data_IF_722693325451
#
_entry.id   IF_722693325451
#
_cell.length_a   1.000
_cell.length_b   1.000
_cell.length_c   1.000
_cell.angle_alpha   90.00
_cell.angle_beta   90.00
_cell.angle_gamma   90.00
#
_symmetry.space_group_name_H-M   'P 1'
#
loop_
_entity.id
_entity.type
_entity.pdbx_description
1 polymer ?
#
# COMPACT_ATOMS: atom_id res chain seq x y z
N UNK A 1 -27.79 -9.14 -23.90
CA UNK A 1 -26.14 -10.01 -25.33
C UNK A 1 -24.96 -8.75 -24.15
N UNK A 2 -24.49 -9.47 -23.52
CA UNK A 2 -23.56 -10.15 -23.73
C UNK A 2 -21.79 -9.58 -24.31
N UNK A 3 -21.42 -8.24 -23.46
CA UNK A 3 -20.70 -7.70 -24.07
C UNK A 3 -19.59 -9.12 -23.72
N UNK A 4 -18.57 -9.50 -24.69
CA UNK A 4 -17.37 -10.03 -24.69
C UNK A 4 -16.71 -9.29 -23.76
N UNK A 5 -15.82 -9.94 -22.57
CA UNK A 5 -14.98 -9.73 -21.87
C UNK A 5 -13.59 -9.42 -23.10
N UNK A 6 -13.01 -8.36 -23.25
CA UNK A 6 -11.80 -8.49 -24.06
C UNK A 6 -11.33 -9.30 -23.56
N UNK A 7 -10.66 -10.27 -23.62
CA UNK A 7 -9.55 -10.83 -23.20
C UNK A 7 -8.09 -9.93 -23.00
N UNK A 8 -7.80 -9.35 -22.04
CA UNK A 8 -6.39 -9.16 -21.77
C UNK A 8 -5.35 -9.62 -22.63
N UNK A 9 -4.46 -9.21 -23.12
CA UNK A 9 -3.26 -9.90 -23.89
C UNK A 9 -2.20 -10.57 -22.16
N UNK A 10 -2.33 -11.82 -22.45
CA UNK A 10 -1.32 -12.30 -21.78
C UNK A 10 0.11 -12.29 -22.56
N UNK A 11 0.64 -11.31 -23.06
CA UNK A 11 1.55 -11.09 -23.41
C UNK A 11 2.38 -10.57 -22.33
N UNK A 12 3.33 -10.61 -22.27
CA UNK A 12 4.66 -9.79 -21.39
C UNK A 12 4.29 -10.77 -20.08
N UNK A 13 3.68 -11.45 -19.40
CA UNK A 13 3.35 -11.79 -18.06
C UNK A 13 3.98 -12.99 -18.11
N UNK A 14 4.83 -12.95 -16.91
CA UNK A 14 5.10 -14.03 -16.54
C UNK A 14 4.89 -15.33 -16.54
N UNK A 15 5.82 -16.51 -16.64
CA UNK A 15 5.04 -17.88 -16.43
C UNK A 15 4.16 -18.37 -15.22
N UNK A 16 4.79 -17.54 -13.95
CA UNK A 16 4.71 -18.41 -13.09
C UNK A 16 3.69 -17.83 -12.44
N UNK A 17 3.11 -16.30 -13.22
CA UNK A 17 1.73 -15.61 -12.86
C UNK A 17 0.58 -16.03 -13.77
N UNK A 18 1.22 -17.06 -14.88
CA UNK A 18 -0.20 -17.28 -15.77
C UNK A 18 -0.07 -18.62 -15.59
N UNK A 19 0.45 -19.43 -14.54
CA UNK A 19 -0.31 -20.10 -14.45
C UNK A 19 -1.24 -19.95 -12.76
N UNK A 20 -0.90 -19.27 -12.26
CA UNK A 20 -1.93 -18.82 -11.18
C UNK A 20 -3.34 -18.60 -11.61
N UNK A 21 -2.98 -17.60 -12.91
CA UNK A 21 -4.51 -17.24 -13.61
C UNK A 21 -5.03 -18.64 -14.47
N UNK A 22 -4.32 -19.47 -14.92
CA UNK A 22 -5.01 -20.35 -15.58
C UNK A 22 -5.96 -21.49 -14.17
N UNK A 23 -5.47 -21.69 -13.18
CA UNK A 23 -5.80 -22.74 -12.01
C UNK A 23 -6.94 -21.56 -11.55
N UNK A 24 -7.10 -20.47 -11.29
CA UNK A 24 -8.40 -19.48 -11.12
C UNK A 24 -9.32 -19.62 -12.10
N UNK A 25 -9.11 -19.70 -13.61
CA UNK A 25 -9.72 -20.02 -14.76
C UNK A 25 -10.36 -21.06 -14.48
N UNK A 26 -9.84 -22.10 -14.55
CA UNK A 26 -10.42 -23.50 -14.02
C UNK A 26 -11.30 -23.81 -12.96
N UNK A 27 -10.89 -23.00 -11.70
CA UNK A 27 -11.94 -22.71 -10.54
C UNK A 27 -13.40 -22.01 -10.75
N UNK A 28 -12.97 -21.25 -12.13
CA UNK A 28 -15.02 -20.27 -12.05
C UNK A 28 -14.70 -18.76 -12.10
N UNK A 29 -13.08 -18.48 -12.53
CA UNK A 29 -12.46 -17.02 -12.49
C UNK A 29 -11.82 -16.52 -10.92
N UNK A 30 -11.52 -15.57 -11.24
CA UNK A 30 -10.34 -14.81 -10.39
C UNK A 30 -11.66 -13.88 -10.06
N UNK A 31 -12.11 -13.54 -8.38
CA UNK A 31 -13.07 -12.27 -8.24
C UNK A 31 -12.55 -10.87 -9.01
N UNK A 32 -13.54 -10.52 -9.32
CA UNK A 32 -13.39 -9.17 -10.17
C UNK A 32 -14.77 -8.21 -9.42
N UNK A 33 -14.21 -6.92 -8.68
CA UNK A 33 -15.16 -5.98 -8.63
C UNK A 33 -15.83 -5.84 -9.60
N UNK A 34 -17.15 -6.03 -9.02
CA UNK A 34 -18.62 -5.77 -9.48
C UNK A 34 -18.92 -3.95 -9.87
N UNK A 35 -18.87 -3.43 -8.89
CA UNK A 35 -19.32 -2.40 -8.40
C UNK A 35 -20.22 -2.14 -7.48
N UNK A 36 -20.69 -3.45 -7.25
CA UNK A 36 -21.43 -3.51 -5.67
C UNK A 36 -20.67 -3.59 -4.67
N UNK A 37 -20.85 -2.44 -3.75
CA UNK A 37 -19.92 -2.63 -2.81
C UNK A 37 -20.28 -3.60 -1.66
N UNK A 38 -21.43 -4.23 -1.57
CA UNK A 38 -21.96 -4.88 -0.79
C UNK A 38 -22.02 -6.47 -1.09
N UNK A 39 -21.32 -6.76 -2.33
CA UNK A 39 -20.70 -8.11 -2.29
C UNK A 39 -19.69 -7.80 -2.63
N UNK A 40 -18.79 -7.03 -3.33
CA UNK A 40 -17.65 -6.56 -3.58
C UNK A 40 -16.61 -6.75 -2.28
N UNK A 41 -16.59 -5.72 -1.33
CA UNK A 41 -16.04 -5.56 -0.22
C UNK A 41 -15.66 -6.67 0.61
N UNK A 42 -17.27 -7.40 0.92
CA UNK A 42 -16.86 -8.59 1.72
C UNK A 42 -16.06 -9.84 1.17
N UNK A 43 -16.29 -9.81 0.14
CA UNK A 43 -15.59 -11.17 -1.08
C UNK A 43 -14.29 -10.90 -1.26
N UNK A 44 -13.73 -9.37 -1.34
CA UNK A 44 -12.12 -8.91 -1.52
C UNK A 44 -11.61 -9.50 -0.41
N UNK A 45 -12.48 -8.73 0.77
CA UNK A 45 -11.50 -9.49 2.22
C UNK A 45 -11.35 -10.51 2.73
N UNK A 46 -12.37 -11.33 2.42
CA UNK A 46 -12.68 -12.92 2.37
C UNK A 46 -11.30 -13.79 1.61
N UNK A 47 -11.16 -13.03 0.79
CA UNK A 47 -10.49 -13.72 -0.21
C UNK A 47 -8.47 -13.41 0.17
N UNK A 48 -8.31 -12.24 0.00
CA UNK A 48 -7.12 -11.86 0.65
C UNK A 48 -7.09 -11.93 2.36
N UNK A 49 -7.85 -12.28 3.18
CA UNK A 49 -7.61 -12.82 4.55
C UNK A 49 -7.10 -14.19 4.10
N UNK A 50 -8.32 -14.76 3.38
CA UNK A 50 -8.00 -16.16 3.15
C UNK A 50 -6.36 -16.82 2.51
N UNK A 51 -5.76 -15.87 1.60
CA UNK A 51 -4.51 -15.77 1.11
C UNK A 51 -3.76 -15.43 2.10
N UNK A 52 -3.91 -14.24 2.89
CA UNK A 52 -2.83 -14.37 3.74
C UNK A 52 -2.66 -15.17 4.86
N UNK A 53 -3.51 -15.95 5.06
CA UNK A 53 -3.43 -17.29 5.69
C UNK A 53 -2.27 -18.90 5.51
N UNK A 54 -2.16 -18.50 3.91
CA UNK A 54 -1.55 -19.37 3.25
C UNK A 54 -0.31 -18.71 3.15
N UNK A 55 0.37 -17.88 4.14
CA UNK A 55 1.76 -17.43 3.84
C UNK A 55 2.41 -18.83 4.51
N UNK A 56 3.79 -18.84 5.20
CA UNK A 56 4.69 -19.78 5.82
C UNK A 56 4.12 -18.89 7.12
N UNK A 57 4.02 -19.75 8.33
CA UNK A 57 4.21 -19.78 9.60
C UNK A 57 5.67 -19.02 9.67
N UNK A 58 5.54 -17.91 10.55
CA UNK A 58 7.40 -17.28 11.26
C UNK A 58 7.06 -18.37 12.23
N UNK A 59 8.99 -18.58 12.16
CA UNK A 59 9.37 -19.14 13.86
C UNK A 59 9.87 -17.93 14.73
N UNK A 60 9.67 -16.79 14.33
CA UNK A 60 10.01 -15.89 15.35
C UNK A 60 8.86 -15.49 16.32
N UNK A 61 8.97 -15.73 17.80
CA UNK A 61 8.16 -15.79 18.81
C UNK A 61 7.59 -14.14 19.04
N UNK A 62 6.33 -14.08 18.52
CA UNK A 62 5.60 -12.31 18.49
C UNK A 62 4.18 -12.27 19.10
N UNK A 63 3.82 -11.47 19.72
CA UNK A 63 2.55 -11.47 20.65
C UNK A 63 1.76 -10.24 19.39
N UNK A 64 0.41 -10.89 19.56
CA UNK A 64 -0.48 -10.35 18.50
C UNK A 64 -1.50 -9.92 19.37
N UNK A 65 -2.09 -8.67 19.32
CA UNK A 65 -3.57 -8.41 19.97
C UNK A 65 -4.09 -7.37 19.15
N UNK A 66 -5.23 -6.95 19.30
CA UNK A 66 -6.45 -6.27 18.80
C UNK A 66 -6.16 -5.32 19.99
N UNK A 67 -6.76 -3.70 19.76
CA UNK A 67 -6.60 -2.31 20.48
C UNK A 67 -7.70 -1.49 19.66
N UNK A 68 -8.48 -0.75 20.31
CA UNK A 68 -9.16 0.47 19.48
C UNK A 68 -8.57 1.43 20.06
N UNK A 69 -7.76 2.43 19.25
CA UNK A 69 -7.60 4.22 19.34
C UNK A 69 -8.58 4.69 19.79
N UNK A 70 -8.35 5.37 21.09
CA UNK A 70 -9.22 6.96 21.65
C UNK A 70 -9.89 7.86 20.66
N UNK A 71 -11.26 8.10 21.32
CA UNK A 71 -12.10 9.05 20.38
C UNK A 71 -11.43 9.84 19.90
N UNK A 72 -10.07 10.63 20.69
CA UNK A 72 -9.41 11.84 19.84
C UNK A 72 -8.85 11.64 18.32
N UNK A 73 -8.23 10.22 18.32
CA UNK A 73 -7.25 9.25 17.35
C UNK A 73 -8.16 9.00 16.95
N UNK A 74 -10.22 8.42 16.53
CA UNK A 74 -10.81 8.29 15.58
C UNK A 74 -11.38 6.98 16.03
N UNK A 75 -11.09 6.56 17.23
CA UNK A 75 -11.98 5.23 17.38
C UNK A 75 -11.52 3.95 16.28
N UNK A 76 -10.29 3.88 16.14
CA UNK A 76 -10.26 3.11 14.84
C UNK A 76 -9.67 2.01 15.78
N UNK A 77 -10.11 0.62 15.20
CA UNK A 77 -9.70 -0.89 15.15
C UNK A 77 -8.08 -0.90 14.35
N UNK A 78 -6.84 -1.30 15.81
CA UNK A 78 -5.69 -1.68 15.45
C UNK A 78 -5.44 -3.02 15.98
N UNK A 79 -4.58 -3.45 15.08
CA UNK A 79 -3.70 -4.79 15.02
C UNK A 79 -2.23 -4.58 15.55
N UNK A 80 -1.87 -5.12 16.97
CA UNK A 80 -0.71 -4.84 17.33
C UNK A 80 0.27 -6.26 17.03
N UNK A 81 1.44 -6.14 16.35
CA UNK A 81 2.31 -7.09 16.22
C UNK A 81 3.55 -7.00 16.72
N UNK A 82 3.81 -7.68 18.26
CA UNK A 82 5.36 -7.10 18.67
C UNK A 82 5.89 -8.65 18.71
N UNK A 83 7.48 -8.32 18.18
CA UNK A 83 8.39 -9.73 17.98
C UNK A 83 9.40 -9.53 19.34
N UNK A 84 9.37 -10.68 20.16
CA UNK A 84 10.55 -10.37 20.52
C UNK A 84 11.94 -9.71 20.55
N UNK A 85 12.46 -8.94 21.72
CA UNK A 85 13.28 -7.81 21.59
C UNK A 85 13.94 -7.79 23.06
N UNK A 86 15.49 -7.87 23.20
CA UNK A 86 16.14 -7.26 24.01
C UNK A 86 16.37 -5.69 23.95
N UNK A 87 15.93 -5.39 22.53
CA UNK A 87 15.52 -3.55 22.39
C UNK A 87 15.03 -3.09 21.83
N UNK A 88 15.12 -1.28 22.23
CA UNK A 88 13.35 -0.91 21.88
C UNK A 88 13.20 -1.23 20.22
N UNK A 89 12.32 -1.10 19.81
CA UNK A 89 12.01 -1.50 18.70
C UNK A 89 11.92 -0.49 18.06
N UNK A 90 11.80 -0.10 16.21
CA UNK A 90 11.46 0.97 15.62
C UNK A 90 9.59 0.74 15.35
N UNK A 91 9.23 1.47 15.08
CA UNK A 91 7.59 1.80 14.96
C UNK A 91 7.27 1.68 13.71
N UNK A 92 6.60 0.60 13.04
CA UNK A 92 5.68 0.71 11.86
C UNK A 92 4.41 0.97 11.84
N UNK A 93 3.99 1.99 10.99
CA UNK A 93 2.31 1.78 10.96
C UNK A 93 2.16 1.25 9.88
N UNK A 94 1.38 0.22 9.46
CA UNK A 94 0.70 0.00 8.16
C UNK A 94 -0.53 0.28 8.05
N UNK A 95 -0.82 0.69 6.56
CA UNK A 95 -2.09 0.84 5.95
C UNK A 95 -2.37 -0.15 5.13
N UNK A 96 -3.39 -1.17 5.18
CA UNK A 96 -3.67 -2.08 4.28
C UNK A 96 -4.42 -1.25 2.69
N UNK A 97 -4.20 -2.35 1.98
CA UNK A 97 -4.72 -1.64 0.86
C UNK A 97 -6.43 -1.68 0.24
N UNK A 98 -6.49 -2.05 -1.06
CA UNK A 98 -8.01 -2.36 -0.99
C UNK A 98 -8.71 -1.24 -1.56
N UNK A 99 -7.74 -0.29 -2.14
CA UNK A 99 -8.60 0.88 -3.50
C UNK A 99 -9.83 1.79 -2.10
N UNK A 100 -9.04 2.06 -0.72
CA UNK A 100 -10.11 2.89 0.02
C UNK A 100 -11.28 2.42 0.01
N UNK A 101 -11.87 1.28 -0.46
CA UNK A 101 -13.44 0.81 -0.51
C UNK A 101 -13.11 -0.62 0.86
N UNK A 102 -11.86 -1.55 0.31
CA UNK A 102 -12.03 -2.96 0.99
C UNK A 102 -10.80 -3.05 2.02
N UNK A 103 -9.90 -4.04 2.43
CA UNK A 103 -9.26 -4.00 3.19
C UNK A 103 -9.29 -4.35 4.91
N UNK A 104 -8.81 -4.57 5.70
CA UNK A 104 -9.00 -4.65 7.25
C UNK A 104 -7.98 -5.63 7.17
N UNK A 105 -7.93 -5.34 8.67
CA UNK A 105 -6.44 -6.25 9.60
C UNK A 105 -6.29 -8.09 8.91
N UNK A 106 -7.11 -8.69 8.39
CA UNK A 106 -6.84 -9.51 8.26
C UNK A 106 -6.33 -9.82 6.70
N UNK A 107 -6.54 -8.73 5.70
CA UNK A 107 -6.27 -8.59 4.60
C UNK A 107 -4.68 -8.74 3.96
N UNK A 108 -3.78 -8.38 5.25
CA UNK A 108 -2.94 -8.39 4.86
C UNK A 108 -2.07 -8.72 6.17
N UNK A 109 -2.29 -9.51 7.19
CA UNK A 109 -2.49 -9.88 8.47
C UNK A 109 -0.54 -10.85 8.24
N UNK A 110 -0.66 -11.36 7.45
CA UNK A 110 0.95 -12.20 7.03
C UNK A 110 1.94 -11.13 6.47
N UNK A 111 1.76 -9.96 5.83
CA UNK A 111 2.62 -8.90 5.51
C UNK A 111 3.33 -8.08 6.87
N UNK A 112 1.89 -8.07 7.48
CA UNK A 112 2.39 -7.11 8.99
C UNK A 112 3.25 -8.00 9.88
N UNK A 113 3.36 -9.41 9.80
CA UNK A 113 3.80 -10.51 10.52
C UNK A 113 5.42 -10.35 9.99
N UNK A 114 5.62 -10.33 8.66
CA UNK A 114 6.63 -10.29 8.00
C UNK A 114 7.77 -9.34 8.81
N UNK A 115 7.39 -7.91 8.39
CA UNK A 115 7.65 -6.81 8.71
C UNK A 115 7.88 -7.05 10.12
N UNK A 116 7.28 -7.18 11.27
CA UNK A 116 7.45 -7.33 12.62
C UNK A 116 8.54 -8.01 12.99
N UNK A 117 8.48 -9.69 12.24
CA UNK A 117 9.96 -10.52 12.82
C UNK A 117 11.11 -10.25 11.86
N UNK A 118 10.64 -9.88 10.84
CA UNK A 118 12.30 -9.85 10.05
C UNK A 118 12.72 -8.47 9.98
N UNK A 119 12.41 -7.21 10.13
CA UNK A 119 12.82 -5.81 10.18
C UNK A 119 13.25 -5.57 11.50
N UNK A 120 12.98 -6.78 12.31
CA UNK A 120 12.74 -6.35 14.02
C UNK A 120 11.67 -5.21 14.16
N UNK A 121 11.03 -4.63 14.02
CA UNK A 121 9.90 -3.48 14.45
C UNK A 121 8.79 -3.72 15.47
N UNK A 122 8.12 -3.02 15.85
CA UNK A 122 7.26 -2.84 16.43
C UNK A 122 5.92 -2.78 15.03
N UNK A 123 4.90 -3.08 14.78
CA UNK A 123 3.89 -3.41 13.62
C UNK A 123 2.94 -2.92 14.30
N UNK A 124 1.85 -1.60 14.29
CA UNK A 124 0.73 -1.40 14.05
C UNK A 124 0.05 -1.07 12.90
N UNK A 125 -0.85 -1.90 12.64
CA UNK A 125 -1.81 -2.53 11.31
C UNK A 125 -3.44 -1.46 11.88
N UNK A 126 -3.48 -0.19 11.19
CA UNK A 126 -4.86 0.42 11.17
C UNK A 126 -6.32 -0.11 10.37
N UNK A 127 -6.66 -0.18 10.62
CA UNK A 127 -8.42 -0.49 10.24
C UNK A 127 -8.91 0.96 9.75
N UNK A 128 -8.47 1.36 9.01
CA UNK A 128 -8.80 2.97 8.64
C UNK A 128 -9.98 2.78 8.00
N UNK A 129 -11.16 4.04 7.70
CA UNK A 129 -12.89 4.13 7.26
C UNK A 129 -12.23 3.86 5.91
N UNK A 130 -13.64 3.79 5.04
CA UNK A 130 -13.23 3.31 3.69
C UNK A 130 -14.60 4.37 2.96
N UNK A 131 -14.54 4.94 1.95
CA UNK A 131 -15.48 5.15 0.81
C UNK A 131 -16.68 3.77 0.71
N UNK A 132 -17.65 4.13 0.58
CA UNK A 132 -18.39 5.94 0.22
C UNK A 132 -18.87 6.19 2.20
N UNK A 133 -18.72 5.15 2.88
CA UNK A 133 -18.82 5.76 4.55
C UNK A 133 -18.25 7.24 4.83
N UNK A 134 -17.56 7.19 4.33
CA UNK A 134 -16.47 8.53 4.86
C UNK A 134 -16.15 9.23 3.51
N UNK A 135 -15.34 10.45 3.71
CA UNK A 135 -14.92 11.13 2.42
C UNK A 135 -13.59 10.80 2.52
N UNK A 136 -12.44 11.23 1.55
CA UNK A 136 -10.97 10.49 1.35
C UNK A 136 -10.18 11.57 2.09
N UNK A 137 -10.68 12.96 2.20
CA UNK A 137 -10.16 13.82 3.18
C UNK A 137 -10.25 13.48 4.44
N UNK A 138 -11.78 12.63 5.00
CA UNK A 138 -11.70 12.38 6.06
C UNK A 138 -10.62 11.23 6.65
N UNK A 139 -10.66 10.03 5.69
CA UNK A 139 -9.60 9.45 5.80
C UNK A 139 -8.11 9.59 6.39
N UNK A 140 -7.85 10.84 5.00
CA UNK A 140 -6.11 11.35 5.32
C UNK A 140 -6.05 12.06 6.61
N UNK A 141 -7.36 12.93 7.25
CA UNK A 141 -7.10 13.17 8.42
C UNK A 141 -7.36 12.31 9.64
N UNK A 142 -8.10 11.20 9.52
CA UNK A 142 -7.70 10.29 9.95
C UNK A 142 -6.53 9.44 10.15
N UNK A 143 -6.00 9.58 9.13
CA UNK A 143 -4.58 8.90 8.62
C UNK A 143 -3.20 9.98 9.65
N UNK A 144 -3.45 10.81 9.74
CA UNK A 144 -2.75 12.07 10.84
C UNK A 144 -2.64 11.73 11.70
N UNK A 145 -4.03 11.54 12.51
CA UNK A 145 -4.53 11.43 13.58
C UNK A 145 -4.27 10.15 14.37
N UNK A 146 -3.40 9.07 13.69
CA UNK A 146 -3.35 8.31 14.37
C UNK A 146 -1.76 7.67 14.29
N UNK A 147 -1.13 8.27 13.80
CA UNK A 147 0.41 8.68 13.67
C UNK A 147 0.75 8.71 15.00
N UNK A 148 0.45 9.75 15.85
CA UNK A 148 0.92 10.14 17.57
C UNK A 148 0.13 9.18 18.26
N UNK A 149 -1.17 9.01 17.94
CA UNK A 149 -1.05 7.78 18.89
C UNK A 149 -0.29 6.22 18.93
N UNK A 150 -0.02 6.12 17.84
CA UNK A 150 0.97 4.87 17.50
C UNK A 150 2.24 5.13 17.87
N UNK A 151 2.64 6.35 17.94
CA UNK A 151 3.59 6.95 18.38
C UNK A 151 3.27 6.65 20.51
N UNK A 152 3.12 7.17 20.81
CA UNK A 152 2.32 6.76 21.99
C UNK A 152 2.39 5.55 22.61
N UNK A 153 1.64 5.08 21.51
CA UNK A 153 1.16 3.24 22.41
C UNK A 153 3.32 2.36 22.15
N UNK A 154 4.04 3.03 20.88
CA UNK A 154 5.38 2.51 21.10
C UNK A 154 5.98 2.94 22.56
N UNK A 155 5.91 4.32 22.95
CA UNK A 155 6.55 4.65 24.03
C UNK A 155 6.35 4.02 25.16
N UNK A 156 4.76 4.00 25.28
CA UNK A 156 4.05 2.85 26.51
C UNK A 156 4.51 1.43 26.87
N UNK A 157 4.65 0.92 25.60
CA UNK A 157 5.44 -0.41 25.38
C UNK A 157 6.95 -0.52 25.42
N UNK A 158 7.31 0.61 25.40
CA UNK A 158 9.09 0.77 25.83
C UNK A 158 9.87 0.67 24.26
N UNK A 159 9.21 1.09 23.47
CA UNK A 159 9.87 1.15 21.92
C UNK A 159 10.29 2.13 21.35
N UNK A 160 10.89 1.92 20.24
CA UNK A 160 11.70 3.56 20.10
C UNK A 160 10.62 4.32 18.67
N UNK A 161 9.80 5.35 19.21
CA UNK A 161 8.95 6.29 18.67
C UNK A 161 9.51 7.10 17.76
N UNK A 162 10.61 7.70 18.11
CA UNK A 162 11.47 8.34 17.33
C UNK A 162 11.99 7.77 15.85
N UNK A 163 11.65 6.50 15.73
CA UNK A 163 12.04 5.71 14.67
C UNK A 163 10.66 5.14 14.03
N UNK A 164 10.15 6.12 13.12
CA UNK A 164 8.85 5.58 12.48
C UNK A 164 8.50 5.85 11.24
N UNK A 165 8.31 4.55 10.80
CA UNK A 165 7.68 4.24 9.71
C UNK A 165 6.42 4.20 9.13
N UNK A 166 6.12 4.64 8.18
CA UNK A 166 4.53 4.84 7.00
C UNK A 166 4.50 2.96 5.71
N UNK A 167 3.76 2.75 6.00
CA UNK A 167 4.25 1.32 5.43
C UNK A 167 2.26 0.90 4.86
N UNK A 168 2.33 0.38 3.70
CA UNK A 168 1.31 -0.17 3.05
C UNK A 168 1.75 -0.26 1.69
N UNK A 169 0.64 -1.39 0.95
CA UNK A 169 0.41 -1.57 -0.23
C UNK A 169 -0.76 -1.27 -1.12
N UNK A 170 -0.76 -0.66 -2.41
CA UNK A 170 -1.48 -0.04 -3.38
C UNK A 170 -2.27 1.24 -2.07
N UNK A 171 -3.79 1.14 -2.32
CA UNK A 171 -4.24 2.26 -1.85
C UNK A 171 -3.52 2.81 -0.42
N UNK A 172 -3.13 1.49 0.98
CA UNK A 172 -2.31 2.02 1.94
C UNK A 172 -0.99 2.59 2.06
N UNK A 173 -0.41 2.33 0.56
CA UNK A 173 1.20 3.06 0.12
C UNK A 173 0.63 4.55 -0.31
N UNK A 174 -1.21 4.51 -0.90
CA UNK A 174 -1.18 5.97 -1.15
C UNK A 174 -1.28 6.93 0.19
N UNK A 175 -2.01 6.11 1.21
CA UNK A 175 -2.65 6.59 2.43
C UNK A 175 -1.37 7.26 2.95
N UNK A 176 -0.08 6.37 3.03
CA UNK A 176 1.09 6.89 3.68
C UNK A 176 1.82 7.84 2.99
N UNK A 177 1.77 7.81 1.76
CA UNK A 177 2.80 9.33 1.09
C UNK A 177 1.66 10.18 1.63
N UNK A 178 0.44 10.21 1.75
CA UNK A 178 -0.33 11.60 1.37
C UNK A 178 -0.24 12.08 3.23
N UNK A 179 -0.27 10.83 4.35
CA UNK A 179 0.32 11.67 5.66
C UNK A 179 1.47 11.85 5.49
N UNK A 180 2.55 11.33 5.30
CA UNK A 180 3.70 11.43 4.86
C UNK A 180 4.13 13.22 4.38
N UNK A 181 3.20 13.26 3.10
CA UNK A 181 3.15 14.77 2.89
C UNK A 181 2.59 16.03 3.42
N UNK A 182 1.68 15.63 4.14
CA UNK A 182 0.68 16.32 5.41
C UNK A 182 1.75 16.67 6.47
N UNK A 183 2.63 15.53 7.02
CA UNK A 183 3.54 15.80 8.29
C UNK A 183 4.33 16.75 7.61
N UNK A 184 4.93 16.68 6.63
CA UNK A 184 5.87 17.83 5.75
C UNK A 184 5.18 19.15 5.17
N UNK A 185 4.47 19.13 4.75
CA UNK A 185 3.61 20.43 4.73
C UNK A 185 3.58 20.87 5.89
N UNK A 186 3.13 20.56 6.78
CA UNK A 186 2.30 21.65 7.99
C UNK A 186 3.79 21.53 8.66
N UNK A 187 5.43 21.23 8.36
CA UNK A 187 6.62 21.40 9.07
C UNK A 187 7.06 20.48 9.94
N UNK A 188 6.23 19.29 10.12
CA UNK A 188 6.94 18.14 11.02
C UNK A 188 7.41 17.38 9.76
N UNK A 189 9.35 17.19 10.40
CA UNK A 189 10.45 16.30 9.41
C UNK A 189 10.71 15.19 10.38
N UNK A 190 10.01 15.61 11.42
CA UNK A 190 10.43 14.33 12.75
C UNK A 190 9.74 12.91 13.27
N UNK A 191 8.77 13.02 12.80
CA UNK A 191 7.57 12.20 13.53
C UNK A 191 7.84 10.83 12.39
N UNK A 192 8.28 11.21 11.11
CA UNK A 192 8.64 10.37 9.59
C UNK A 192 9.68 10.14 9.57
N UNK A 193 10.13 8.67 9.71
CA UNK A 193 11.43 8.50 9.48
C UNK A 193 11.97 7.83 7.82
N UNK A 194 10.41 7.36 7.73
CA UNK A 194 10.94 6.65 6.09
C UNK A 194 9.38 6.26 6.10
N UNK A 195 9.60 5.97 3.87
CA UNK A 195 8.26 5.42 3.77
C UNK A 195 8.43 4.35 2.82
N UNK A 196 7.53 2.86 3.41
CA UNK A 196 7.60 1.93 2.56
C UNK A 196 6.40 1.77 1.39
N UNK A 197 6.49 1.89 0.48
CA UNK A 197 5.20 2.55 -0.41
C UNK A 197 5.36 0.95 -1.32
N UNK A 198 4.59 -0.16 -1.42
CA UNK A 198 4.30 -0.89 -2.23
C UNK A 198 3.30 -0.87 -3.62
N UNK A 199 3.96 -1.22 -4.40
CA UNK A 199 2.58 -0.54 -5.78
C UNK A 199 2.41 1.24 -5.30
N UNK A 200 3.04 1.79 -4.84
CA UNK A 200 2.15 3.18 -4.88
C UNK A 200 1.56 3.98 -5.53
N UNK A 201 0.70 4.44 -5.33
CA UNK A 201 -0.16 5.88 -6.25
C UNK A 201 0.21 7.14 -5.64
N UNK A 202 0.40 7.49 -7.16
CA UNK A 202 0.76 9.24 -6.64
C UNK A 202 0.45 10.19 -7.57
N UNK A 203 0.04 10.27 -8.63
CA UNK A 203 -0.54 10.92 -9.85
C UNK A 203 -1.83 10.28 -10.18
N UNK A 204 -2.16 10.54 -11.29
CA UNK A 204 -3.73 10.35 -11.74
C UNK A 204 -3.84 10.16 -13.59
N UNK A 205 -4.87 9.48 -13.62
CA UNK A 205 -4.87 8.93 -15.20
C UNK A 205 -4.37 10.39 -16.58
N UNK A 206 -5.31 10.98 -15.68
CA UNK A 206 -5.41 12.38 -16.83
C UNK A 206 -4.18 13.73 -16.18
N UNK A 207 -3.29 12.92 -15.70
CA UNK A 207 -2.20 13.76 -15.19
C UNK A 207 -1.02 14.33 -17.15
N UNK A 208 -1.35 15.78 -16.82
CA UNK A 208 -1.00 16.54 -18.18
C UNK A 208 0.75 17.51 -17.14
N UNK A 209 1.08 17.40 -16.44
CA UNK A 209 2.51 18.27 -16.06
C UNK A 209 3.34 17.69 -16.29
N UNK A 210 4.36 18.24 -15.84
CA UNK A 210 5.97 18.12 -15.92
C UNK A 210 6.81 16.92 -16.05
N UNK A 211 6.05 15.52 -15.81
CA UNK A 211 6.27 14.49 -16.13
C UNK A 211 5.58 13.31 -17.15
N UNK A 212 4.59 14.30 -17.46
CA UNK A 212 4.15 12.90 -18.34
C UNK A 212 4.34 12.27 -19.07
N UNK A 213 5.95 12.72 -20.08
CA UNK A 213 6.77 11.96 -20.34
C UNK A 213 7.26 10.70 -20.17
N UNK A 214 7.06 10.70 -18.99
CA UNK A 214 7.07 9.24 -18.35
C UNK A 214 6.18 8.53 -17.62
N UNK A 215 5.13 9.28 -18.27
CA UNK A 215 3.68 8.73 -16.98
C UNK A 215 2.91 8.19 -18.58
N UNK A 216 3.08 6.51 -18.80
CA UNK A 216 2.54 6.01 -19.83
C UNK A 216 2.00 4.79 -19.70
N UNK A 217 1.94 4.85 -18.31
CA UNK A 217 1.58 3.06 -17.43
C UNK A 217 -0.27 2.91 -17.70
N UNK A 218 -0.80 4.09 -17.66
CA UNK A 218 -2.31 3.93 -18.08
C UNK A 218 -2.73 3.71 -19.87
N UNK A 219 -1.93 4.25 -20.39
CA UNK A 219 -2.16 3.60 -21.51
C UNK A 219 -1.25 2.37 -21.93
N UNK A 220 -0.56 1.91 -21.31
CA UNK A 220 -0.26 0.40 -21.62
C UNK A 220 -0.74 -0.46 -20.71
N UNK A 221 -0.95 -0.19 -19.41
CA UNK A 221 -1.62 -1.24 -18.74
C UNK A 221 -3.05 -0.96 -18.60
N UNK A 222 -3.59 0.01 -18.59
CA UNK A 222 -5.09 0.69 -18.09
C UNK A 222 -6.33 -0.45 -18.64
N UNK A 223 -5.73 -1.20 -20.00
CA UNK A 223 -6.83 -1.87 -20.53
C UNK A 223 -6.49 -3.69 -19.90
N UNK A 224 -5.28 -3.60 -19.02
CA UNK A 224 -4.72 -4.95 -18.89
C UNK A 224 -5.45 -5.93 -18.33
N UNK A 225 -6.86 -5.64 -17.92
CA UNK A 225 -8.15 -6.02 -17.95
C UNK A 225 -7.80 -6.63 -15.68
N UNK A 226 -8.77 -6.87 -15.04
CA UNK A 226 -8.36 -7.60 -13.85
C UNK A 226 -7.71 -8.65 -14.15
N UNK A 227 -6.90 -9.38 -13.27
CA UNK A 227 -7.61 -9.80 -11.88
C UNK A 227 -7.39 -8.63 -10.56
N UNK A 228 -6.61 -7.64 -10.88
CA UNK A 228 -5.86 -6.72 -10.08
C UNK A 228 -6.40 -4.83 -9.60
N UNK A 229 -6.45 -4.56 -10.79
CA UNK A 229 -6.67 -3.08 -11.41
C UNK A 229 -6.35 -2.25 -12.56
N UNK A 230 -7.37 -2.09 -12.95
CA UNK A 230 -7.37 -1.73 -14.56
C UNK A 230 -7.91 0.09 -14.18
N UNK A 231 -7.87 0.76 -15.60
CA UNK A 231 -8.08 2.13 -15.30
C UNK A 231 -10.17 2.01 -15.27
N UNK A 232 -11.23 1.08 -15.80
CA UNK A 232 -12.90 1.82 -15.59
C UNK A 232 -12.70 1.20 -14.04
N UNK A 233 -12.49 -0.20 -13.26
CA UNK A 233 -12.13 0.38 -11.90
C UNK A 233 -11.18 1.05 -11.15
N UNK A 234 -10.03 1.72 -11.23
CA UNK A 234 -10.09 3.05 -11.28
C UNK A 234 -11.18 4.08 -10.89
N UNK A 235 -11.44 4.42 -12.36
CA UNK A 235 -12.58 5.66 -12.53
C UNK A 235 -13.56 5.36 -11.36
N UNK A 236 -14.16 3.99 -11.60
CA UNK A 236 -15.87 3.45 -10.31
C UNK A 236 -14.97 3.85 -8.99
N UNK A 237 -14.09 3.20 -8.44
CA UNK A 237 -13.80 3.58 -7.50
C UNK A 237 -13.26 4.96 -6.65
N UNK A 238 -12.93 5.74 -7.47
CA UNK A 238 -12.34 7.37 -7.30
C UNK A 238 -13.35 8.15 -7.86
N UNK A 239 -14.53 7.35 -8.44
CA UNK A 239 -15.93 8.26 -8.06
C UNK A 239 -16.73 8.29 -7.20
N UNK A 240 -15.87 7.60 -5.70
CA UNK A 240 -16.17 8.32 -4.38
C UNK A 240 -15.09 8.96 -3.96
N UNK A 241 -14.25 8.99 -4.47
CA UNK A 241 -13.12 9.57 -3.15
C UNK A 241 -13.53 11.47 -2.91
N UNK A 242 -14.10 11.75 -4.21
CA UNK A 242 -14.18 13.62 -3.73
C UNK A 242 -12.98 13.91 -4.09
N UNK A 243 -12.18 13.65 -5.04
CA UNK A 243 -11.02 13.68 -5.62
C UNK A 243 -10.99 15.15 -6.28
N UNK A 244 -9.32 16.09 -5.72
CA UNK A 244 -9.34 16.92 -6.45
C UNK A 244 -7.86 17.05 -7.15
N UNK A 245 -7.88 16.45 -7.97
CA UNK A 245 -6.83 16.31 -9.46
C UNK A 245 -5.29 17.38 -9.22
N UNK A 246 -5.90 18.10 -8.76
CA UNK A 246 -4.58 19.22 -8.84
C UNK A 246 -4.23 19.38 -7.55
N UNK A 247 -4.83 18.72 -6.54
CA UNK A 247 -4.01 18.97 -4.92
C UNK A 247 -3.29 18.10 -4.99
N UNK A 248 -2.29 18.62 -4.18
CA UNK A 248 -0.80 17.70 -3.53
C UNK A 248 -1.51 17.06 -2.42
N UNK A 249 -2.50 17.38 -1.52
CA UNK A 249 -3.09 16.98 -0.28
C UNK A 249 -3.46 15.54 -1.22
N UNK A 250 -4.34 15.54 -2.23
CA UNK A 250 -4.23 13.82 -2.28
C UNK A 250 -3.42 13.22 -3.24
N UNK A 251 -2.90 14.17 -4.14
CA UNK A 251 -1.75 13.44 -5.05
C UNK A 251 -0.28 14.41 -4.44
N UNK A 252 0.74 13.39 -3.67
CA UNK A 252 2.23 14.23 -3.31
C UNK A 252 3.28 14.36 -4.29
N UNK A 253 2.82 14.23 -5.20
CA UNK A 253 3.77 14.24 -6.68
C UNK A 253 3.28 15.57 -7.20
N UNK A 254 2.50 16.43 -7.11
CA UNK A 254 2.21 17.87 -7.45
C UNK A 254 2.69 18.39 -6.60
N UNK A 255 3.19 18.13 -5.64
CA UNK A 255 3.87 19.41 -4.65
C UNK A 255 5.42 19.75 -5.49
N UNK A 256 5.37 21.24 -5.32
CA UNK A 256 5.73 22.02 -5.76
C UNK A 256 7.68 21.66 -5.14
N UNK A 257 7.94 21.47 -3.76
CA UNK A 257 8.81 21.21 -3.26
C UNK A 257 8.74 19.75 -2.59
N UNK A 258 9.50 18.77 -2.97
CA UNK A 258 9.79 17.47 -2.07
C UNK A 258 11.14 17.20 -0.96
N UNK A 259 11.65 18.10 -1.12
CA UNK A 259 13.41 18.32 -0.38
C UNK A 259 13.29 17.88 1.41
N UNK A 260 12.42 17.55 1.54
CA UNK A 260 12.09 17.48 3.16
C UNK A 260 10.98 16.23 3.19
N UNK A 261 10.20 15.73 2.05
CA UNK A 261 10.08 14.42 2.55
C UNK A 261 10.83 13.27 3.07
N UNK A 262 10.06 12.24 3.74
CA UNK A 262 11.00 10.98 4.09
C UNK A 262 11.66 10.30 3.08
N UNK A 263 12.19 9.54 3.43
CA UNK A 263 13.14 8.57 2.65
C UNK A 263 12.28 6.94 2.07
N UNK A 264 12.17 6.75 1.24
CA UNK A 264 11.33 6.16 0.56
C UNK A 264 11.88 5.24 -0.07
N UNK A 265 11.33 3.49 0.12
CA UNK A 265 11.43 2.04 -0.57
C UNK A 265 10.27 2.56 -1.02
N UNK A 266 10.16 1.62 -2.66
CA UNK A 266 9.22 1.90 -3.73
C UNK A 266 9.15 0.39 -4.28
N UNK A 267 7.83 -0.18 -4.42
CA UNK A 267 7.74 -1.60 -5.25
C UNK A 267 7.02 -1.05 -6.07
N UNK A 268 7.47 -1.23 -7.65
CA UNK A 268 6.79 -1.57 -8.89
C UNK A 268 6.44 -2.83 -9.51
N UNK A 269 5.60 -2.74 -10.27
CA UNK A 269 5.17 -4.00 -11.50
C UNK A 269 4.97 -3.42 -13.06
N UNK A 270 5.67 -4.09 -13.77
CA UNK A 270 5.57 -4.06 -15.13
C UNK A 270 4.00 -3.83 -15.97
N UNK A 271 3.13 -4.75 -15.42
CA UNK A 271 1.56 -4.96 -15.63
C UNK A 271 0.97 -3.90 -14.92
N UNK A 272 1.36 -3.00 -14.09
CA UNK A 272 0.42 -1.94 -12.86
C UNK A 272 0.27 -0.97 -13.98
N UNK A 273 -0.80 -0.57 -13.76
CA UNK A 273 -1.53 0.88 -14.65
C UNK A 273 -0.93 2.19 -13.40
N UNK A 274 -0.64 1.93 -12.15
CA UNK A 274 0.43 2.68 -11.28
C UNK A 274 2.20 2.75 -11.26
N UNK A 275 2.46 1.45 -12.15
CA UNK A 275 4.38 1.45 -12.49
C UNK A 275 4.50 3.13 -12.40
N UNK A 276 4.35 3.78 -13.81
CA UNK A 276 4.65 5.04 -13.55
C UNK A 276 4.60 5.83 -11.71
N UNK A 277 3.45 5.80 -11.25
CA UNK A 277 3.23 6.38 -10.25
C UNK A 277 4.59 6.51 -9.25
N UNK A 278 5.65 5.20 -9.20
CA UNK A 278 6.19 4.78 -8.10
C UNK A 278 7.59 5.55 -9.23
N UNK A 279 7.74 5.42 -10.01
CA UNK A 279 8.93 5.48 -10.82
C UNK A 279 9.07 7.09 -10.93
N UNK A 280 8.44 7.38 -11.45
CA UNK A 280 7.97 9.31 -10.77
C UNK A 280 8.62 9.82 -9.63
N UNK A 281 7.52 9.37 -8.64
CA UNK A 281 8.13 9.17 -7.33
C UNK A 281 9.53 8.96 -6.58
N UNK A 282 10.14 8.14 -6.72
CA UNK A 282 11.51 7.89 -7.25
C UNK A 282 12.30 9.26 -7.52
N UNK A 283 12.04 8.91 -9.11
CA UNK A 283 12.77 10.13 -9.78
C UNK A 283 12.95 11.69 -9.18
N UNK A 284 11.05 11.91 -8.77
CA UNK A 284 11.06 13.20 -7.95
C UNK A 284 11.61 13.05 -6.35
N UNK A 285 11.79 12.42 -5.87
CA UNK A 285 12.52 12.23 -4.31
C UNK A 285 13.92 12.44 -4.62
N UNK A 286 14.75 11.61 -5.71
CA UNK A 286 16.37 11.95 -6.38
C UNK A 286 16.53 13.31 -6.81
N UNK A 287 15.42 13.66 -7.49
CA UNK A 287 15.75 15.20 -7.96
C UNK A 287 15.86 16.20 -6.77
N UNK A 288 15.03 16.10 -5.75
CA UNK A 288 14.70 16.61 -4.72
C UNK A 288 15.73 16.47 -3.66
N UNK A 289 16.97 15.58 -3.33
CA UNK A 289 17.83 15.01 -2.55
C UNK A 289 17.18 14.10 -1.57
N UNK A 290 16.06 13.57 -1.61
CA UNK A 290 16.01 12.66 -0.62
C UNK A 290 15.84 11.25 -1.23
N UNK A 291 16.50 10.98 -0.37
CA UNK A 291 16.92 8.95 -0.23
C UNK A 291 15.50 8.27 -0.91
N UNK A 292 15.91 7.54 -2.14
CA UNK A 292 14.61 6.43 -2.33
C UNK A 292 15.42 5.42 -3.25
N UNK A 293 14.87 4.44 -2.66
CA UNK A 293 15.15 3.08 -3.36
C UNK A 293 14.18 2.21 -4.10
N UNK A 294 14.11 2.41 -5.67
CA UNK A 294 12.97 1.18 -6.13
C UNK A 294 13.59 0.26 -6.45
N UNK A 295 12.14 -0.97 -6.21
CA UNK A 295 12.49 -2.49 -6.72
C UNK A 295 11.04 -2.45 -7.87
N UNK A 296 11.74 -2.88 -8.93
CA UNK A 296 11.07 -2.97 -10.22
C UNK A 296 10.68 -4.65 -10.88
N UNK A 297 9.36 -4.84 -10.87
CA UNK A 297 8.92 -6.29 -10.70
C UNK A 297 8.93 -6.55 -12.49
N UNK A 298 9.38 -6.76 -13.49
CA UNK A 298 8.65 -7.30 -14.83
C UNK A 298 8.40 -8.52 -15.14
N UNK A 299 7.01 -8.13 -15.88
CA UNK A 299 5.97 -9.17 -16.42
C UNK A 299 5.08 -9.57 -15.27
N UNK A 300 4.87 -9.01 -13.82
CA UNK A 300 4.24 -9.44 -13.28
C UNK A 300 3.21 -7.81 -12.61
N UNK A 301 2.19 -8.56 -12.22
CA UNK A 301 1.00 -7.47 -12.80
C UNK A 301 1.01 -6.28 -11.17
N UNK A 302 -0.21 -5.56 -10.95
CA UNK A 302 -0.57 -4.72 -9.50
C UNK A 302 -0.55 -5.94 -8.39
N UNK A 303 -0.17 -5.46 -7.36
CA UNK A 303 -0.25 -6.21 -5.83
C UNK A 303 0.11 -7.96 -5.86
N UNK A 304 1.38 -8.62 -6.87
CA UNK A 304 1.56 -9.81 -7.27
C UNK A 304 2.11 -10.54 -6.23
N UNK A 305 2.27 -9.37 -4.99
CA UNK A 305 3.22 -9.99 -3.82
C UNK A 305 2.21 -10.54 -2.55
N UNK A 306 1.12 -10.37 -2.60
CA UNK A 306 -0.03 -10.66 -1.90
C UNK A 306 -0.52 -12.58 -2.26
N UNK A 307 0.40 -12.81 -3.16
CA UNK A 307 -0.29 -14.19 -3.79
C UNK A 307 1.17 -15.30 -2.98
N UNK A 308 0.37 -16.17 -2.09
CA UNK A 308 1.91 -16.78 -1.21
C UNK A 308 2.34 -17.67 -2.36
N UNK A 309 1.67 -18.26 -3.21
CA UNK A 309 1.97 -19.62 -4.11
C UNK A 309 3.37 -19.19 -4.92
N UNK A 310 3.61 -18.21 -5.05
CA UNK A 310 4.30 -16.84 -5.88
C UNK A 310 5.53 -17.15 -5.11
N UNK A 311 7.05 -17.57 -5.69
CA UNK A 311 8.03 -17.68 -4.95
C UNK A 311 8.66 -15.90 -5.02
N UNK A 312 8.60 -15.37 -6.23
CA UNK A 312 9.09 -13.91 -6.46
C UNK A 312 7.90 -12.80 -5.73
N UNK A 313 6.53 -13.25 -4.78
CA UNK A 313 5.75 -12.58 -3.71
C UNK A 313 6.91 -12.93 -2.56
N UNK A 314 7.46 -13.67 -2.50
CA UNK A 314 8.20 -13.76 -1.12
C UNK A 314 9.61 -13.04 -1.35
N UNK A 315 10.02 -13.22 -1.78
CA UNK A 315 11.51 -12.34 -2.77
C UNK A 315 10.95 -10.66 -2.27
N UNK A 316 9.59 -10.34 -3.47
CA UNK A 316 9.24 -9.02 -2.90
C UNK A 316 9.28 -8.44 -1.19
N UNK A 317 8.32 -9.66 -1.08
CA UNK A 317 8.47 -9.00 0.72
C UNK A 317 9.84 -9.32 1.46
N UNK A 318 10.89 -10.46 1.36
CA UNK A 318 12.34 -9.60 1.33
C UNK A 318 12.83 -9.09 1.16
N UNK A 319 12.82 -8.04 -0.15
CA UNK A 319 13.04 -6.79 -0.50
C UNK A 319 12.55 -6.27 -0.07
N UNK A 320 11.13 -5.89 0.71
CA UNK A 320 10.54 -4.55 0.93
C UNK A 320 10.61 -4.96 2.49
N UNK A 321 11.18 -6.07 3.25
CA UNK A 321 12.02 -5.55 4.62
C UNK A 321 13.51 -4.97 4.48
N UNK A 322 14.04 -5.30 3.50
CA UNK A 322 15.01 -4.56 3.60
C UNK A 322 15.16 -3.09 3.10
N UNK A 323 13.79 -2.79 2.46
CA UNK A 323 13.64 -1.65 2.30
C UNK A 323 13.28 -0.93 3.50
N UNK A 324 12.55 -1.44 4.39
CA UNK A 324 11.99 -0.79 5.51
C UNK A 324 13.66 -0.72 6.30
N UNK A 325 14.51 -1.30 6.47
CA UNK A 325 16.15 -0.98 6.96
C UNK A 325 16.26 -0.05 6.29
N UNK A 326 16.23 0.20 5.26
CA UNK A 326 16.96 1.15 4.39
C UNK A 326 16.31 2.56 4.60
N UNK A 327 15.35 2.50 4.86
CA UNK A 327 14.59 4.29 5.22
C UNK A 327 14.58 4.54 6.89
N UNK A 328 15.03 3.65 7.30
CA UNK A 328 15.54 3.38 9.28
C UNK A 328 16.66 3.60 9.41
N UNK A 329 18.22 3.52 8.53
CA UNK A 329 18.99 4.15 8.30
C UNK A 329 19.51 5.93 8.33
#
# INVERSE_FOLDING_TARGET
MGESHQSSSRDGYRPEWLAVVQLEDASGGRYVMTGNFAVDVPTYDAVFAAMSKQWPELPEEMTVWDEKTDSEHGGLDVRIYKPASDKPLPLMIYFPGGGYIAGNLDTEDAHCRIFAAKTPCLVISVNYPKVPSVKLDDIINLGCLVVPWCREKAEELNDDQSKTVLCGGSAGAFLSAQIAYRFMADGDHTSITGCVLIFAVALHWEYDGKYKHMYTSWVENGNSGPPVFDLELAKFIWSHYNIDFDSPRHFPLLADDLSKFPPCYIVTAEKDCFRDDGTVLDYRLRESGVRSKLDYYEGLPHYFHAFPQLEVAHEAMAKAVEGARFVLE
#
